data_IF_255051063018
#
_entry.id   IF_255051063018
#
_cell.length_a   1.000
_cell.length_b   1.000
_cell.length_c   1.000
_cell.angle_alpha   90.00
_cell.angle_beta   90.00
_cell.angle_gamma   90.00
#
_symmetry.space_group_name_H-M   'P 1'
#
loop_
_entity.id
_entity.type
_entity.pdbx_description
1 polymer ?
#
# COMPACT_ATOMS: atom_id res chain seq x y z
N UNK A 1 -11.94 -3.87 5.93
CA UNK A 1 -9.69 -4.40 5.95
C UNK A 1 -9.98 -5.12 4.59
N UNK A 2 -9.10 -5.07 3.56
CA UNK A 2 -8.88 -6.02 2.37
C UNK A 2 -7.78 -6.73 3.06
N UNK A 3 -8.09 -8.09 3.00
CA UNK A 3 -7.62 -9.50 3.56
C UNK A 3 -6.31 -9.70 2.10
N UNK A 4 -5.44 -9.04 2.11
CA UNK A 4 -4.03 -9.30 1.30
C UNK A 4 -3.49 -10.05 1.91
N UNK A 5 -2.80 -11.08 1.12
CA UNK A 5 -1.79 -11.78 1.78
C UNK A 5 -0.38 -11.03 1.67
N UNK A 6 -0.09 -9.57 1.56
CA UNK A 6 0.95 -8.93 1.66
C UNK A 6 0.12 -7.46 2.30
N UNK A 7 0.89 -7.05 3.00
CA UNK A 7 0.47 -6.28 3.73
C UNK A 7 0.50 -4.04 2.50
N UNK A 8 0.65 -4.63 1.36
CA UNK A 8 0.36 -3.73 0.48
C UNK A 8 -0.49 -4.15 -0.59
N UNK A 9 -0.18 -2.73 -1.63
CA UNK A 9 -1.16 -2.65 -2.83
C UNK A 9 -0.02 -1.73 -3.75
N UNK A 10 -0.20 -2.23 -4.92
CA UNK A 10 0.16 -1.69 -6.00
C UNK A 10 -0.72 -1.55 -6.95
N UNK A 11 -0.69 -0.72 -8.10
CA UNK A 11 -1.44 -0.07 -9.21
C UNK A 11 -0.43 -0.19 -10.10
N UNK A 12 -0.66 -0.96 -10.81
CA UNK A 12 -0.13 -0.80 -12.40
C UNK A 12 -0.33 -0.51 -13.37
N UNK A 13 0.02 -0.05 -14.87
CA UNK A 13 -0.78 0.73 -15.91
C UNK A 13 -1.23 -1.01 -16.83
N UNK A 14 -0.11 -1.99 -16.27
CA UNK A 14 -1.12 -3.12 -16.84
C UNK A 14 -0.24 -3.76 -18.21
N UNK A 15 1.03 -2.93 -18.99
CA UNK A 15 1.74 -2.84 -20.05
C UNK A 15 2.33 -4.01 -19.73
N UNK A 16 2.93 -4.58 -19.15
CA UNK A 16 3.71 -5.55 -18.51
C UNK A 16 4.14 -6.12 -17.24
N UNK A 17 4.03 -7.87 -17.18
CA UNK A 17 4.14 -8.60 -15.86
C UNK A 17 4.37 -9.75 -16.52
N UNK A 18 4.88 -10.68 -15.53
CA UNK A 18 5.30 -12.15 -16.17
C UNK A 18 4.92 -12.94 -14.59
N UNK A 19 4.89 -14.22 -14.99
CA UNK A 19 4.56 -15.21 -14.08
C UNK A 19 5.97 -15.58 -13.19
N UNK A 20 6.08 -15.49 -12.03
CA UNK A 20 7.25 -15.29 -11.19
C UNK A 20 7.07 -16.62 -10.42
N UNK A 21 7.84 -16.91 -9.36
CA UNK A 21 7.58 -18.47 -8.75
C UNK A 21 5.86 -18.78 -8.41
N UNK A 22 6.06 -19.89 -7.42
CA UNK A 22 5.08 -20.59 -7.40
C UNK A 22 5.70 -20.81 -6.00
N UNK A 23 4.76 -20.10 -4.51
CA UNK A 23 5.16 -20.24 -2.93
C UNK A 23 4.98 -21.64 -2.97
N UNK A 24 5.39 -22.69 -1.98
CA UNK A 24 5.27 -23.55 -0.77
C UNK A 24 3.62 -23.97 -1.29
N UNK A 25 2.87 -23.47 -0.98
CA UNK A 25 1.62 -22.95 -0.18
C UNK A 25 0.34 -23.30 -2.03
N UNK A 26 1.62 -23.14 -2.97
CA UNK A 26 0.35 -23.06 -4.45
C UNK A 26 0.00 -21.61 -4.68
N UNK A 27 0.68 -20.47 -3.84
CA UNK A 27 0.10 -18.87 -4.49
C UNK A 27 1.56 -18.41 -5.76
N UNK A 28 0.75 -18.42 -6.88
CA UNK A 28 1.31 -17.93 -8.07
C UNK A 28 2.08 -16.30 -7.60
N UNK A 29 3.18 -16.25 -7.65
CA UNK A 29 3.80 -14.89 -7.87
C UNK A 29 3.61 -13.78 -8.82
N UNK A 30 4.42 -12.59 -9.49
CA UNK A 30 3.77 -12.29 -10.38
C UNK A 30 5.06 -10.71 -10.14
N UNK A 31 6.04 -11.21 -11.57
CA UNK A 31 6.91 -9.91 -11.53
C UNK A 31 6.40 -9.16 -12.34
N UNK A 32 6.51 -8.01 -11.43
CA UNK A 32 5.56 -6.90 -11.86
C UNK A 32 6.43 -5.67 -12.25
N UNK A 33 7.32 -5.17 -13.69
CA UNK A 33 8.20 -4.02 -13.60
C UNK A 33 8.25 -2.98 -12.86
N UNK A 34 9.00 -2.23 -12.02
CA UNK A 34 9.15 -0.90 -11.39
C UNK A 34 8.33 0.01 -12.45
N UNK A 35 8.56 0.20 -13.66
CA UNK A 35 8.54 1.47 -14.45
C UNK A 35 7.18 1.45 -14.86
N UNK A 36 6.08 -0.09 -14.77
CA UNK A 36 4.55 -0.15 -14.88
C UNK A 36 4.03 0.22 -13.94
N UNK A 37 4.62 0.36 -12.78
CA UNK A 37 3.80 1.12 -11.06
C UNK A 37 3.54 1.84 -11.18
N UNK A 38 2.35 2.79 -11.22
CA UNK A 38 1.74 4.01 -11.43
C UNK A 38 1.88 4.50 -9.66
N UNK A 39 1.61 3.50 -8.72
CA UNK A 39 1.16 4.11 -7.34
C UNK A 39 1.34 2.91 -6.56
N UNK A 40 1.71 2.81 -5.51
CA UNK A 40 1.72 1.83 -4.24
C UNK A 40 1.82 2.11 -3.18
N UNK A 41 1.07 1.52 -1.89
CA UNK A 41 1.07 1.82 -0.63
C UNK A 41 1.23 0.60 0.25
N UNK A 42 1.88 0.29 1.03
CA UNK A 42 2.37 -0.24 2.30
C UNK A 42 1.62 -0.08 3.36
N UNK A 43 0.79 -0.94 4.33
CA UNK A 43 0.19 -0.64 5.54
C UNK A 43 1.30 -1.65 6.77
N UNK A 44 1.13 -0.76 7.37
CA UNK A 44 1.72 -1.58 8.61
C UNK A 44 0.93 -0.92 9.90
N UNK A 45 0.87 -1.36 11.01
CA UNK A 45 0.47 -0.81 12.08
C UNK A 45 1.84 -0.55 13.24
N UNK A 46 3.08 -1.32 12.72
CA UNK A 46 3.76 -1.33 13.58
C UNK A 46 5.17 -0.12 12.49
N UNK A 47 5.72 0.00 13.09
CA UNK A 47 6.39 1.20 12.24
C UNK A 47 7.64 0.40 12.14
N UNK A 48 8.04 -0.55 12.32
CA UNK A 48 9.73 -1.04 13.07
C UNK A 48 8.96 -2.75 12.03
N UNK A 49 8.20 -2.90 11.61
CA UNK A 49 8.23 -3.41 10.22
C UNK A 49 9.10 -3.85 9.45
N UNK A 50 9.69 -5.28 8.91
CA UNK A 50 10.39 -5.28 7.39
C UNK A 50 9.50 -4.54 6.30
N UNK A 51 10.03 -3.80 5.26
CA UNK A 51 8.94 -3.75 4.05
C UNK A 51 9.25 -4.36 2.82
N UNK A 52 8.56 -4.74 2.57
CA UNK A 52 8.31 -6.06 1.56
C UNK A 52 7.98 -5.01 0.47
N UNK A 53 7.47 -3.85 -0.30
CA UNK A 53 7.54 -2.94 -0.86
C UNK A 53 9.15 -2.23 -1.28
N UNK A 54 9.36 -2.43 -2.59
CA UNK A 54 10.61 -1.64 -3.04
C UNK A 54 10.90 0.03 -2.34
N UNK A 55 11.58 0.68 -1.51
CA UNK A 55 12.04 2.22 -1.37
C UNK A 55 11.45 3.29 -2.55
N UNK A 56 11.78 2.46 -4.14
CA UNK A 56 11.19 3.65 -5.18
C UNK A 56 9.83 3.81 -5.25
N UNK A 57 8.85 3.11 -4.98
CA UNK A 57 7.78 2.84 -4.92
C UNK A 57 6.92 3.32 -3.46
N UNK A 58 6.89 3.23 -2.57
CA UNK A 58 6.65 3.63 -1.40
C UNK A 58 8.05 3.01 -0.18
N UNK A 59 8.58 4.20 0.61
CA UNK A 59 9.74 3.95 1.23
C UNK A 59 8.94 4.26 2.82
N UNK A 60 7.78 4.10 3.30
CA UNK A 60 7.11 4.19 4.36
C UNK A 60 5.94 3.21 4.56
N UNK A 61 5.13 3.73 5.76
CA UNK A 61 4.03 2.71 5.85
C UNK A 61 2.88 3.50 5.98
N UNK A 62 1.50 3.43 5.44
CA UNK A 62 0.41 4.09 5.88
C UNK A 62 0.05 3.21 7.26
N UNK A 63 -1.00 3.81 7.63
CA UNK A 63 -1.75 3.29 8.96
C UNK A 63 -0.86 2.58 10.19
N UNK A 64 0.34 3.20 10.49
CA UNK A 64 1.08 3.24 11.89
C UNK A 64 -0.09 3.46 12.82
N UNK A 65 0.15 2.54 14.03
CA UNK A 65 -0.67 2.50 15.17
C UNK A 65 -2.03 2.40 15.10
N UNK A 66 -2.52 1.88 13.79
CA UNK A 66 -4.25 1.14 13.39
C UNK A 66 -4.24 -0.26 13.96
N UNK A 67 -5.24 -0.05 15.33
CA UNK A 67 -5.56 -1.52 15.26
C UNK A 67 -5.93 -2.12 14.45
N UNK A 68 -6.43 -2.99 14.27
CA UNK A 68 -7.07 -4.58 13.30
C UNK A 68 -8.65 -4.09 13.91
N UNK A 69 -9.28 -4.16 13.25
CA UNK A 69 -10.91 -3.96 13.23
C UNK A 69 -11.53 -2.50 14.28
N UNK A 70 -10.54 -1.45 13.86
CA UNK A 70 -10.92 -0.57 14.80
C UNK A 70 -12.12 0.66 14.33
N UNK A 71 -12.34 0.24 13.18
CA UNK A 71 -13.27 1.05 12.11
C UNK A 71 -12.27 2.27 11.74
N UNK A 72 -10.94 2.30 11.86
CA UNK A 72 -10.34 3.37 11.58
C UNK A 72 -9.63 3.33 10.25
N UNK A 73 -9.49 4.63 9.18
CA UNK A 73 -8.91 4.31 8.20
C UNK A 73 -7.84 5.13 7.53
N UNK A 74 -7.08 4.69 6.40
CA UNK A 74 -5.92 5.71 5.93
C UNK A 74 -6.29 6.47 4.76
N UNK A 75 -5.98 8.10 4.59
CA UNK A 75 -6.70 8.80 3.78
C UNK A 75 -5.24 9.77 3.07
N UNK A 76 -4.49 9.91 2.01
CA UNK A 76 -3.60 10.57 1.29
C UNK A 76 -3.89 11.98 1.55
N UNK A 77 -3.38 12.45 2.52
CA UNK A 77 -3.50 14.09 3.00
C UNK A 77 -4.18 14.95 2.35
N UNK A 78 -3.80 15.08 1.07
CA UNK A 78 -3.92 15.62 -0.15
C UNK A 78 -4.04 15.21 -1.80
N UNK A 79 -4.74 16.04 -2.74
CA UNK A 79 -5.19 15.31 -4.00
C UNK A 79 -3.63 15.75 -4.52
N UNK A 80 -2.97 14.74 -5.51
CA UNK A 80 -1.77 15.04 -5.58
C UNK A 80 -0.27 14.90 -5.22
N UNK A 81 -0.82 14.92 -3.81
CA UNK A 81 0.53 14.90 -3.00
C UNK A 81 1.12 13.49 -2.78
N UNK A 82 2.39 12.86 -3.31
CA UNK A 82 2.92 11.81 -2.99
C UNK A 82 4.07 12.03 -3.51
N UNK A 83 4.74 11.43 -2.40
CA UNK A 83 6.18 11.54 -2.41
C UNK A 83 7.02 10.07 -2.57
N UNK A 84 6.16 9.66 -2.57
CA UNK A 84 6.36 7.54 -2.72
C UNK A 84 7.18 7.59 -1.35
N UNK A 85 5.87 8.19 -0.44
CA UNK A 85 6.35 7.52 1.64
C UNK A 85 4.89 7.89 2.19
N UNK A 86 4.50 6.70 2.17
CA UNK A 86 2.97 6.58 3.07
C UNK A 86 3.13 6.94 4.23
N UNK A 87 4.05 6.80 4.65
CA UNK A 87 4.11 7.96 6.37
C UNK A 87 3.86 9.37 6.38
N UNK A 88 4.59 9.76 5.16
CA UNK A 88 3.96 11.16 4.73
C UNK A 88 3.06 11.52 4.15
N UNK A 89 2.09 10.66 3.34
CA UNK A 89 1.62 11.03 1.86
C UNK A 89 -0.34 10.50 2.90
N UNK A 90 0.28 10.09 3.97
CA UNK A 90 -1.08 9.28 4.45
C UNK A 90 -1.43 10.18 5.57
N UNK A 91 -2.88 9.86 5.99
CA UNK A 91 -3.32 9.99 7.73
C UNK A 91 -4.31 9.35 7.80
N UNK A 92 -4.34 9.03 9.34
CA UNK A 92 -5.38 8.05 9.84
C UNK A 92 -6.23 8.94 10.08
N UNK A 93 -7.57 8.15 9.50
CA UNK A 93 -8.72 8.75 9.98
C UNK A 93 -9.63 7.63 11.06
N UNK A 94 -10.62 8.64 11.83
CA UNK A 94 -11.29 7.63 12.56
C UNK A 94 -12.63 6.71 12.16
N UNK A 95 -12.76 7.15 11.00
CA UNK A 95 -13.85 6.51 10.34
C UNK A 95 -13.53 6.43 8.89
N UNK A 96 -13.78 5.39 7.67
CA UNK A 96 -13.84 6.04 6.52
C UNK A 96 -14.63 6.53 5.85
N UNK A 97 -14.16 7.21 4.84
CA UNK A 97 -14.85 8.75 4.10
C UNK A 97 -15.22 8.28 2.60
N UNK A 98 -15.76 7.24 2.35
CA UNK A 98 -15.25 6.97 0.49
C UNK A 98 -16.36 8.27 -0.16
N UNK A 99 -16.13 8.89 -0.92
CA UNK A 99 -16.28 10.00 -2.21
C UNK A 99 -15.67 11.18 -1.58
N UNK A 100 -15.15 11.30 -0.56
CA UNK A 100 -14.51 12.70 0.48
C UNK A 100 -13.12 12.59 0.15
N UNK A 101 -12.14 14.20 -0.09
CA UNK A 101 -10.97 13.37 0.48
C UNK A 101 -10.88 15.38 0.92
N UNK A 102 -9.29 15.11 2.05
CA UNK A 102 -9.05 16.59 1.95
C UNK A 102 -8.99 17.51 0.83
N UNK A 103 -8.93 18.90 1.18
CA UNK A 103 -8.35 19.41 0.25
C UNK A 103 -7.14 20.43 0.14
#
# INVERSE_FOLDING_TARGET
MINLVHDFVILGDGSDYYPGEVSEHGYQYYHVPIRTILDGVEYSANPNKLKELTNQVDAGFAGVGISKYSGKSTERRQPGFDTNNSSLDFIVLDHPTPGYSHE
#
